data_IF_793132483875
#
_entry.id   IF_793132483875
#
_cell.length_a   1.000
_cell.length_b   1.000
_cell.length_c   1.000
_cell.angle_alpha   90.00
_cell.angle_beta   90.00
_cell.angle_gamma   90.00
#
_symmetry.space_group_name_H-M   'P 1'
#
loop_
_entity.id
_entity.type
_entity.pdbx_description
1 polymer ?
#
# COMPACT_ATOMS: atom_id res chain seq x y z
N UNK A 1 -48.22 54.57 -13.89
CA UNK A 1 -48.28 54.02 -12.90
C UNK A 1 -48.34 52.43 -13.22
N UNK A 2 -47.39 52.10 -13.61
CA UNK A 2 -47.08 50.50 -14.93
C UNK A 2 -47.80 49.73 -14.02
N UNK A 3 -48.78 48.81 -14.52
CA UNK A 3 -49.30 47.50 -14.27
C UNK A 3 -48.19 46.59 -14.39
N UNK A 4 -46.88 46.62 -14.29
CA UNK A 4 -45.84 45.59 -14.42
C UNK A 4 -44.66 45.55 -13.09
N UNK A 5 -45.54 46.10 -11.94
CA UNK A 5 -44.53 46.08 -11.27
C UNK A 5 -45.02 45.09 -10.12
N UNK A 6 -46.12 44.31 -10.34
CA UNK A 6 -46.75 43.05 -9.12
C UNK A 6 -46.06 41.67 -9.93
N UNK A 7 -45.13 41.28 -11.00
CA UNK A 7 -44.57 40.28 -11.53
C UNK A 7 -43.55 40.18 -10.50
N UNK A 8 -42.74 40.70 -10.04
CA UNK A 8 -41.17 40.94 -9.63
C UNK A 8 -41.08 41.48 -8.13
N UNK A 9 -42.10 41.32 -7.22
CA UNK A 9 -42.35 42.24 -6.22
C UNK A 9 -41.97 40.98 -4.62
N UNK A 10 -42.00 39.48 -5.61
CA UNK A 10 -41.78 38.64 -4.34
C UNK A 10 -40.32 38.51 -4.15
N UNK A 11 -39.68 38.79 -3.18
CA UNK A 11 -38.38 37.80 -2.73
C UNK A 11 -38.28 36.25 -3.00
N UNK A 12 -37.68 36.16 -4.05
CA UNK A 12 -37.69 34.62 -3.86
C UNK A 12 -36.17 34.36 -3.10
N UNK A 13 -36.53 33.85 -1.76
CA UNK A 13 -36.20 33.13 -0.30
C UNK A 13 -36.24 32.20 -0.80
N UNK A 14 -35.06 31.41 -1.57
CA UNK A 14 -34.62 30.67 -1.41
C UNK A 14 -34.78 29.81 0.12
N UNK A 15 -35.40 28.34 0.21
CA UNK A 15 -36.14 27.54 1.36
C UNK A 15 -34.44 27.95 1.70
N UNK A 16 -34.26 27.83 3.17
CA UNK A 16 -32.74 27.27 3.50
C UNK A 16 -32.47 25.87 3.38
N UNK A 17 -31.02 25.38 2.53
CA UNK A 17 -31.01 23.76 1.79
C UNK A 17 -31.41 23.48 2.77
N UNK A 18 -31.39 22.43 2.93
CA UNK A 18 -32.18 21.09 3.26
C UNK A 18 -30.31 20.59 4.16
N UNK A 19 -30.77 20.77 5.08
CA UNK A 19 -29.20 20.06 6.17
C UNK A 19 -28.89 18.67 5.61
N UNK A 20 -28.17 18.67 5.03
CA UNK A 20 -27.40 17.15 4.29
C UNK A 20 -27.52 16.02 5.60
N UNK A 21 -28.62 14.90 5.25
CA UNK A 21 -28.83 13.76 6.87
C UNK A 21 -27.75 13.57 7.42
N UNK A 22 -26.58 13.19 6.15
CA UNK A 22 -25.28 13.10 6.71
C UNK A 22 -24.11 14.40 6.66
N UNK A 23 -23.34 14.18 7.66
CA UNK A 23 -22.00 15.15 7.66
C UNK A 23 -20.96 14.65 6.48
N UNK A 24 -20.38 15.00 5.69
CA UNK A 24 -19.55 14.97 5.16
C UNK A 24 -18.18 13.63 5.55
N UNK A 25 -18.15 13.70 6.92
CA UNK A 25 -16.84 12.46 7.69
C UNK A 25 -18.22 11.46 7.53
N UNK A 26 -19.44 11.12 7.91
CA UNK A 26 -20.30 10.41 7.85
C UNK A 26 -19.95 9.69 6.24
N UNK A 27 -19.98 10.50 5.23
CA UNK A 27 -19.75 10.07 4.07
C UNK A 27 -18.71 9.19 3.48
N UNK A 28 -17.68 9.72 3.32
CA UNK A 28 -16.24 9.71 3.59
C UNK A 28 -15.93 8.08 4.12
N UNK A 29 -16.60 8.27 5.31
CA UNK A 29 -16.37 6.88 6.08
C UNK A 29 -16.88 5.88 5.38
N UNK A 30 -18.11 5.76 4.89
CA UNK A 30 -18.81 4.76 4.36
C UNK A 30 -18.04 4.30 2.39
N UNK A 31 -17.86 5.47 1.87
CA UNK A 31 -16.43 5.27 0.65
C UNK A 31 -15.40 4.91 0.79
N UNK A 32 -14.75 5.20 1.89
CA UNK A 32 -13.28 5.00 2.83
C UNK A 32 -13.63 3.74 3.82
N UNK A 33 -13.72 3.10 3.93
CA UNK A 33 -14.26 2.24 5.16
C UNK A 33 -12.63 1.47 6.27
N UNK A 34 -11.61 1.92 5.23
CA UNK A 34 -10.28 0.81 5.69
C UNK A 34 -9.98 1.77 6.14
N UNK A 35 -9.84 3.11 6.43
CA UNK A 35 -8.38 3.95 6.98
C UNK A 35 -8.18 4.04 8.06
N UNK A 36 -8.73 2.70 9.45
CA UNK A 36 -7.86 2.72 10.19
C UNK A 36 -7.06 1.58 10.28
N UNK A 37 -7.91 0.48 9.41
CA UNK A 37 -7.20 -0.83 9.36
C UNK A 37 -5.96 -0.74 8.31
N UNK A 38 -6.12 0.28 7.64
CA UNK A 38 -4.69 0.44 6.26
C UNK A 38 -3.59 1.23 7.25
N UNK A 39 -4.23 1.92 8.16
CA UNK A 39 -2.78 2.79 8.93
C UNK A 39 -2.61 1.43 9.81
N UNK A 40 -3.13 0.71 10.74
CA UNK A 40 -3.10 -0.74 11.21
C UNK A 40 -1.62 -1.55 10.74
N UNK A 41 -2.23 -1.79 9.35
CA UNK A 41 -1.37 -2.76 8.83
C UNK A 41 -0.38 -2.05 8.53
N UNK A 42 0.00 -0.54 7.49
CA UNK A 42 1.20 -0.17 7.34
C UNK A 42 2.13 0.14 8.59
N UNK A 43 1.58 0.39 9.94
CA UNK A 43 2.22 0.19 11.05
C UNK A 43 2.93 -0.78 11.43
N UNK A 44 2.25 -2.04 10.90
CA UNK A 44 2.62 -3.03 11.42
C UNK A 44 3.95 -3.75 10.06
N UNK A 45 3.40 -3.70 9.11
CA UNK A 45 4.10 -3.53 8.03
C UNK A 45 6.15 -3.05 8.33
N UNK A 46 5.73 -1.58 8.54
CA UNK A 46 6.87 -0.96 8.84
C UNK A 46 7.74 -1.12 11.12
N UNK A 47 7.22 -2.33 11.09
CA UNK A 47 7.26 -2.35 12.55
C UNK A 47 9.50 -1.85 12.70
N UNK A 48 10.14 -2.09 11.73
CA UNK A 48 11.44 -2.62 12.04
C UNK A 48 11.77 -0.86 11.57
N UNK A 49 11.01 0.44 10.91
CA UNK A 49 11.28 1.43 10.68
C UNK A 49 11.73 2.07 11.71
N UNK A 50 12.83 3.04 11.56
CA UNK A 50 12.94 4.15 12.96
C UNK A 50 11.30 4.67 12.82
N UNK A 51 11.13 5.41 13.96
CA UNK A 51 9.92 5.68 14.43
C UNK A 51 9.78 6.99 13.53
N UNK A 52 10.41 8.15 13.25
CA UNK A 52 9.87 9.26 12.63
C UNK A 52 9.72 8.80 11.51
N UNK A 53 10.82 7.65 10.54
CA UNK A 53 10.42 7.26 9.13
C UNK A 53 9.17 6.82 9.36
N UNK A 54 8.52 5.79 9.91
CA UNK A 54 7.42 5.18 10.37
C UNK A 54 6.22 6.05 10.15
N UNK A 55 6.15 6.70 10.81
CA UNK A 55 5.34 7.90 11.36
C UNK A 55 5.23 8.56 9.86
N UNK A 56 6.14 9.15 9.04
CA UNK A 56 5.89 9.52 7.96
C UNK A 56 5.20 8.74 6.58
N UNK A 57 5.62 7.95 6.63
CA UNK A 57 5.36 6.47 5.19
C UNK A 57 3.95 6.56 5.91
N UNK A 58 3.55 5.89 7.05
CA UNK A 58 2.33 5.77 7.32
C UNK A 58 0.94 6.93 6.86
N UNK A 59 1.38 8.56 7.67
CA UNK A 59 0.76 9.58 6.89
C UNK A 59 0.87 9.59 5.40
N UNK A 60 1.67 9.38 4.71
CA UNK A 60 1.57 9.37 3.36
C UNK A 60 0.38 8.03 2.74
N UNK A 61 0.59 7.57 3.41
CA UNK A 61 -0.21 5.64 3.21
C UNK A 61 -1.77 6.41 3.48
N UNK A 62 -1.86 7.06 4.22
CA UNK A 62 -3.03 7.77 4.64
C UNK A 62 -3.66 9.04 4.12
N UNK A 63 -2.58 9.57 3.72
CA UNK A 63 -2.78 10.99 2.23
C UNK A 63 -3.48 10.38 1.37
N UNK A 64 -2.65 9.39 0.52
CA UNK A 64 -3.15 8.84 -0.86
C UNK A 64 -4.44 8.03 -0.91
N UNK A 65 -4.99 7.24 0.24
CA UNK A 65 -5.55 7.07 0.66
C UNK A 65 -7.56 7.64 0.93
N UNK A 66 -6.66 8.78 1.52
CA UNK A 66 -7.85 9.86 1.53
C UNK A 66 -8.16 11.00 0.60
N UNK A 67 -7.27 10.86 -0.38
CA UNK A 67 -7.43 11.31 -1.80
C UNK A 67 -8.16 10.35 -2.55
N UNK A 68 -8.87 9.34 -2.44
CA UNK A 68 -9.39 8.70 -2.35
C UNK A 68 -9.23 7.11 -3.60
N UNK A 69 -8.12 7.03 -3.65
CA UNK A 69 -7.47 5.42 -3.90
C UNK A 69 -7.62 4.60 -3.29
N UNK A 70 -7.59 3.16 -3.52
CA UNK A 70 -8.27 2.02 -2.92
C UNK A 70 -6.69 1.56 -1.83
N UNK A 71 -7.18 0.63 -1.29
CA UNK A 71 -5.97 0.74 0.13
C UNK A 71 -4.64 0.06 -0.57
N UNK A 72 -4.83 -0.59 -1.60
CA UNK A 72 -3.28 -1.48 -2.04
C UNK A 72 -2.38 -0.39 -3.07
N UNK A 73 -3.31 0.54 -3.80
CA UNK A 73 -2.75 1.71 -4.64
C UNK A 73 -2.29 3.01 -3.65
N UNK A 74 -2.86 2.77 -2.40
CA UNK A 74 -2.58 3.92 -1.33
C UNK A 74 -1.11 3.50 -1.00
N UNK A 75 -1.25 2.03 -0.43
CA UNK A 75 0.03 1.52 0.37
C UNK A 75 1.45 1.56 -1.09
N UNK A 76 0.93 1.22 -2.35
CA UNK A 76 2.11 1.13 -3.36
C UNK A 76 2.61 2.60 -3.60
N UNK A 77 1.87 3.60 -3.63
CA UNK A 77 2.02 4.97 -3.55
C UNK A 77 2.92 5.44 -2.67
N UNK A 78 2.10 5.29 -2.18
CA UNK A 78 2.41 5.83 -0.18
C UNK A 78 4.12 5.70 -0.17
N UNK A 79 4.46 4.53 -0.16
CA UNK A 79 5.92 3.68 0.02
C UNK A 79 6.65 3.95 -0.59
N UNK A 80 6.35 3.85 -2.18
CA UNK A 80 7.42 3.24 -3.51
C UNK A 80 7.54 5.04 -4.20
N UNK A 81 6.73 5.94 -3.96
CA UNK A 81 7.21 7.61 -4.30
C UNK A 81 8.25 7.53 -5.00
N UNK A 82 8.59 8.21 -5.88
CA UNK A 82 10.61 8.44 -6.37
C UNK A 82 11.10 9.56 -5.45
N UNK A 83 10.41 10.59 -4.64
CA UNK A 83 10.87 11.52 -3.97
C UNK A 83 10.65 11.65 -2.63
N UNK A 84 9.54 10.65 -2.39
CA UNK A 84 9.41 11.19 -0.67
C UNK A 84 8.70 9.76 -0.59
N UNK A 85 8.93 8.20 -0.99
CA UNK A 85 8.86 7.34 -0.76
C UNK A 85 9.57 6.30 0.60
N UNK A 86 9.73 5.16 1.00
CA UNK A 86 10.89 4.88 1.60
C UNK A 86 12.37 4.81 1.17
N UNK A 87 13.35 5.09 2.51
CA UNK A 87 14.81 4.93 1.53
C UNK A 87 15.01 3.82 1.39
N UNK A 88 15.94 3.60 0.26
CA UNK A 88 16.52 2.13 -0.20
C UNK A 88 17.49 1.57 1.22
N UNK A 89 18.13 2.09 2.04
CA UNK A 89 19.06 1.17 3.26
C UNK A 89 17.41 0.88 4.05
N UNK A 90 16.75 1.55 4.39
CA UNK A 90 15.26 1.22 5.19
C UNK A 90 14.00 0.63 4.44
N UNK A 91 14.52 0.07 3.22
CA UNK A 91 13.25 -0.49 2.22
C UNK A 91 12.26 -1.67 2.91
N UNK A 92 11.27 -1.78 3.09
CA UNK A 92 10.30 -2.69 3.11
C UNK A 92 9.48 -3.00 2.49
N UNK A 93 9.19 -2.27 1.13
CA UNK A 93 8.32 -3.02 0.09
C UNK A 93 8.96 -2.92 -1.00
N UNK A 94 9.21 -3.79 -2.29
CA UNK A 94 9.48 -3.77 -3.64
C UNK A 94 8.35 -4.30 -4.35
N UNK A 95 8.50 -3.63 -5.38
CA UNK A 95 7.94 -3.27 -6.30
C UNK A 95 8.74 -4.31 -7.82
N UNK A 96 8.11 -4.53 -8.71
CA UNK A 96 9.32 -5.64 -10.08
C UNK A 96 8.00 -5.57 -10.83
N UNK A 97 8.31 -5.36 -11.93
CA UNK A 97 7.14 -5.79 -13.51
C UNK A 97 7.59 -7.21 -13.61
N UNK A 98 7.01 -7.69 -14.40
CA UNK A 98 6.87 -9.37 -14.48
C UNK A 98 8.02 -9.67 -15.69
N UNK A 99 8.56 -8.26 -16.31
CA UNK A 99 9.62 -8.77 -17.18
C UNK A 99 10.36 -8.08 -16.47
N UNK A 100 10.53 -7.59 -15.25
CA UNK A 100 11.69 -6.46 -14.41
C UNK A 100 12.89 -7.18 -13.94
N UNK A 101 13.65 -8.19 -14.50
CA UNK A 101 14.60 -8.94 -13.87
C UNK A 101 15.44 -8.05 -13.18
N UNK A 102 16.40 -6.85 -14.10
CA UNK A 102 17.21 -6.12 -13.49
C UNK A 102 16.56 -5.04 -12.46
N UNK A 103 15.31 -4.78 -12.45
CA UNK A 103 14.91 -4.42 -10.72
C UNK A 103 14.78 -4.95 -9.76
N UNK A 104 14.21 -6.38 -10.25
CA UNK A 104 14.86 -7.31 -8.89
C UNK A 104 16.11 -7.50 -8.52
N UNK A 105 17.00 -7.59 -9.42
CA UNK A 105 18.65 -7.85 -8.91
C UNK A 105 19.12 -6.48 -8.50
N UNK A 106 18.46 -5.47 -8.75
CA UNK A 106 18.69 -4.08 -8.02
C UNK A 106 18.10 -3.82 -6.56
N UNK A 107 16.88 -5.08 -6.62
CA UNK A 107 15.91 -3.93 -5.13
C UNK A 107 15.88 -5.42 -4.36
N UNK A 108 16.03 -6.48 -4.86
CA UNK A 108 15.74 -7.80 -3.73
C UNK A 108 17.06 -7.65 -2.47
N UNK A 109 18.85 -7.34 -3.45
CA UNK A 109 19.79 -7.38 -2.64
C UNK A 109 19.21 -6.19 -0.97
N UNK A 110 18.92 -5.20 -1.45
CA UNK A 110 18.50 -3.93 -0.77
C UNK A 110 17.07 -4.18 0.37
N UNK A 111 16.63 -5.52 -0.34
CA UNK A 111 15.32 -5.68 0.36
C UNK A 111 16.16 -6.34 1.51
N UNK A 112 16.81 -7.16 1.18
CA UNK A 112 17.31 -8.05 1.83
C UNK A 112 18.09 -8.12 3.22
N UNK A 113 19.28 -6.87 2.99
CA UNK A 113 20.27 -6.03 3.81
C UNK A 113 19.23 -5.24 4.79
N UNK A 114 17.95 -4.69 4.55
CA UNK A 114 17.19 -3.66 5.38
C UNK A 114 16.28 -4.58 6.01
N UNK A 115 16.20 -5.98 5.74
CA UNK A 115 15.53 -7.35 6.42
C UNK A 115 16.42 -8.16 7.51
N UNK A 116 17.71 -6.72 7.48
CA UNK A 116 18.83 -7.14 8.24
C UNK A 116 19.53 -8.43 7.97
N UNK A 117 19.56 -9.31 7.07
CA UNK A 117 19.95 -10.52 6.43
C UNK A 117 21.59 -9.71 5.53
N UNK A 118 22.57 -10.53 6.22
CA UNK A 118 24.13 -10.12 5.54
C UNK A 118 24.51 -10.94 4.09
N UNK A 119 23.83 -12.10 4.04
CA UNK A 119 24.21 -12.78 2.73
C UNK A 119 23.34 -12.49 1.57
N UNK A 120 24.19 -12.37 0.30
CA UNK A 120 23.63 -12.31 -0.39
C UNK A 120 23.16 -13.39 -1.32
N UNK A 121 21.47 -13.51 -1.52
CA UNK A 121 21.01 -14.41 -2.39
C UNK A 121 21.87 -14.43 -3.72
N UNK A 122 22.24 -15.35 -3.84
CA UNK A 122 22.41 -15.82 -5.38
C UNK A 122 21.27 -16.85 -6.13
N UNK A 123 20.34 -15.78 -6.88
CA UNK A 123 19.67 -16.93 -8.39
C UNK A 123 20.56 -17.53 -9.22
N UNK A 124 19.88 -18.80 -9.29
CA UNK A 124 20.50 -19.79 -10.53
C UNK A 124 19.74 -19.38 -12.03
N UNK A 125 20.20 -18.52 -12.81
CA UNK A 125 19.13 -17.97 -13.99
C UNK A 125 20.07 -19.71 -14.62
N UNK A 126 18.95 -20.37 -14.59
CA UNK A 126 18.30 -21.31 -16.09
C UNK A 126 18.39 -20.57 -17.09
N UNK A 127 18.29 -21.13 -18.54
CA UNK A 127 18.75 -20.13 -19.54
C UNK A 127 17.65 -19.02 -19.64
N UNK A 128 16.17 -19.13 -19.16
CA UNK A 128 15.31 -18.21 -19.46
C UNK A 128 14.53 -18.67 -17.44
N UNK A 129 14.36 -18.39 -16.44
CA UNK A 129 13.49 -18.72 -15.57
C UNK A 129 12.70 -17.12 -15.81
N UNK A 130 11.00 -17.73 -15.33
CA UNK A 130 10.02 -16.59 -15.26
C UNK A 130 10.10 -16.17 -13.91
N UNK A 131 10.13 -14.82 -13.84
CA UNK A 131 10.25 -13.87 -12.51
C UNK A 131 10.08 -14.10 -11.39
N UNK A 132 8.51 -15.05 -11.42
CA UNK A 132 7.71 -16.10 -10.38
C UNK A 132 8.61 -17.33 -9.90
N UNK A 133 9.00 -17.72 -10.75
CA UNK A 133 10.16 -18.68 -10.66
C UNK A 133 11.13 -18.66 -9.33
N UNK A 134 11.78 -17.09 -9.66
CA UNK A 134 12.77 -16.63 -9.09
C UNK A 134 12.44 -16.22 -7.27
N UNK A 135 10.99 -15.46 -7.73
CA UNK A 135 10.13 -15.22 -6.36
C UNK A 135 10.11 -16.57 -5.27
N UNK A 136 9.44 -17.70 -5.56
CA UNK A 136 9.23 -18.44 -4.97
C UNK A 136 10.74 -18.93 -4.56
N UNK A 137 11.60 -18.98 -4.98
CA UNK A 137 13.42 -19.74 -4.92
C UNK A 137 13.28 -18.52 -3.69
N UNK A 138 13.25 -17.36 -4.08
CA UNK A 138 13.54 -16.40 -3.09
C UNK A 138 12.77 -16.37 -1.87
N UNK A 139 11.87 -16.55 -1.71
CA UNK A 139 10.66 -16.93 -0.66
C UNK A 139 11.48 -18.36 0.29
N UNK A 140 11.71 -19.53 -0.57
CA UNK A 140 12.69 -20.70 0.03
C UNK A 140 13.39 -20.36 0.69
N UNK A 141 14.55 -19.33 0.19
CA UNK A 141 16.08 -19.00 0.49
C UNK A 141 15.79 -18.61 1.64
N UNK A 142 14.84 -17.31 2.04
CA UNK A 142 14.16 -16.56 3.27
C UNK A 142 14.07 -17.71 4.20
N UNK A 143 13.21 -18.52 4.35
CA UNK A 143 12.96 -19.53 5.08
C UNK A 143 14.15 -19.87 5.90
N UNK A 144 15.21 -19.85 5.30
CA UNK A 144 16.71 -20.46 6.16
C UNK A 144 16.98 -19.68 7.01
N UNK A 145 16.33 -18.32 6.75
CA UNK A 145 16.44 -16.73 7.90
C UNK A 145 15.62 -16.49 8.90
N UNK A 146 14.23 -17.19 9.11
CA UNK A 146 12.81 -17.52 9.71
C UNK A 146 12.55 -16.15 8.82
N UNK A 147 12.47 -16.27 8.25
CA UNK A 147 11.69 -14.91 7.19
C UNK A 147 11.02 -15.38 6.20
N UNK A 148 9.48 -14.63 5.79
CA UNK A 148 9.16 -15.16 4.21
C UNK A 148 8.73 -13.72 3.45
N UNK A 149 8.95 -14.24 2.10
CA UNK A 149 8.54 -13.06 1.36
C UNK A 149 7.03 -12.82 1.43
N UNK A 150 5.61 -11.80 1.75
CA UNK A 150 4.72 -11.87 1.70
C UNK A 150 4.36 -10.96 0.45
N UNK A 151 3.58 -11.48 -0.47
CA UNK A 151 3.44 -10.94 -1.69
C UNK A 151 1.55 -9.95 -1.37
N UNK A 152 1.87 -8.93 -1.75
CA UNK A 152 0.64 -7.88 -2.15
C UNK A 152 -0.23 -7.45 -3.37
N UNK A 153 -1.41 -8.58 -3.84
CA UNK A 153 -1.38 -8.47 -4.77
C UNK A 153 -2.44 -6.89 -4.92
N UNK A 154 -1.89 -6.24 -6.14
CA UNK A 154 -2.10 -5.29 -6.65
C UNK A 154 -3.32 -4.91 -7.84
N UNK A 155 -3.34 -6.29 -9.05
CA UNK A 155 -4.27 -6.51 -9.62
C UNK A 155 -3.57 -6.29 -10.86
N UNK A 156 -2.47 -5.67 -10.72
CA UNK A 156 -1.36 -5.29 -12.22
C UNK A 156 0.00 -6.21 -12.11
N UNK A 157 0.35 -6.25 -13.03
CA UNK A 157 1.57 -6.94 -13.86
C UNK A 157 2.47 -6.84 -13.10
N UNK A 158 2.84 -6.13 -11.67
CA UNK A 158 4.16 -5.83 -11.19
C UNK A 158 3.50 -6.71 -9.69
N UNK A 159 4.77 -7.99 -9.68
CA UNK A 159 4.70 -8.44 -8.44
C UNK A 159 5.57 -7.51 -7.29
N UNK A 160 4.46 -7.21 -6.32
CA UNK A 160 4.92 -6.44 -4.88
C UNK A 160 4.97 -7.25 -4.11
N UNK A 161 5.88 -7.06 -2.97
CA UNK A 161 5.95 -7.72 -1.68
C UNK A 161 7.04 -7.16 -0.88
N UNK A 162 7.02 -8.16 0.23
CA UNK A 162 8.00 -7.33 1.46
C UNK A 162 8.32 -8.96 1.86
N UNK A 163 9.80 -8.54 2.89
CA UNK A 163 10.37 -9.44 4.03
C UNK A 163 9.67 -9.39 5.21
N UNK A 164 8.87 -10.28 5.91
CA UNK A 164 8.67 -10.25 6.93
C UNK A 164 9.25 -11.41 7.85
N UNK A 165 9.28 -11.06 9.02
CA UNK A 165 9.56 -12.37 10.02
C UNK A 165 8.49 -13.70 9.49
N UNK A 166 8.68 -15.13 10.08
CA UNK A 166 8.41 -15.78 9.81
C UNK A 166 6.71 -16.31 10.60
N UNK A 167 7.25 -15.77 12.17
CA UNK A 167 6.19 -15.84 12.88
C UNK A 167 5.10 -14.54 12.90
N UNK A 168 4.96 -13.84 12.39
CA UNK A 168 4.41 -12.56 11.70
C UNK A 168 3.28 -13.14 10.63
N UNK A 169 3.37 -13.81 9.75
CA UNK A 169 2.85 -14.36 8.67
C UNK A 169 1.59 -14.32 8.55
N UNK A 170 1.25 -15.03 9.30
CA UNK A 170 -0.57 -15.33 9.70
C UNK A 170 -1.20 -13.75 10.21
N UNK A 171 -0.71 -13.59 11.14
CA UNK A 171 -0.82 -11.64 11.63
C UNK A 171 -0.99 -10.57 10.58
N UNK A 172 -0.15 -10.44 10.10
CA UNK A 172 0.41 -9.91 8.58
C UNK A 172 -0.94 -9.65 7.26
N UNK A 173 -1.20 -11.51 7.33
CA UNK A 173 -2.05 -11.60 6.39
C UNK A 173 -3.33 -11.11 6.86
N UNK A 174 -3.93 -11.54 7.84
CA UNK A 174 -4.78 -10.99 8.87
C UNK A 174 -5.39 -9.82 8.82
N UNK A 175 -4.19 -8.73 9.03
CA UNK A 175 -4.12 -7.65 8.92
C UNK A 175 -4.51 -6.58 7.83
N UNK A 176 -3.65 -7.42 6.89
CA UNK A 176 -4.17 -6.73 5.24
C UNK A 176 -5.34 -7.41 4.36
N UNK A 177 -5.87 -8.04 5.09
CA UNK A 177 -7.39 -8.79 4.83
C UNK A 177 -8.53 -7.56 5.32
N UNK A 178 -8.03 -7.22 6.36
CA UNK A 178 -8.92 -6.11 7.57
C UNK A 178 -8.87 -4.92 6.78
N UNK A 179 -7.34 -4.76 6.15
CA UNK A 179 -7.39 -3.39 5.36
C UNK A 179 -7.57 -3.52 4.18
N UNK A 180 -8.15 -4.21 3.40
CA UNK A 180 -9.10 -4.45 2.33
C UNK A 180 -7.89 -4.99 1.00
N UNK A 181 -6.83 -5.42 1.40
CA UNK A 181 -5.52 -5.82 0.80
C UNK A 181 -5.20 -7.04 0.67
N UNK A 182 -5.50 -7.48 -0.14
CA UNK A 182 -5.10 -9.31 -0.54
C UNK A 182 -3.60 -9.40 -0.63
N UNK A 183 -3.39 -10.78 0.45
CA UNK A 183 -1.76 -10.54 0.69
C UNK A 183 -2.08 -11.84 1.03
N UNK A 184 -0.12 -12.43 0.77
CA UNK A 184 -0.37 -13.85 0.74
C UNK A 184 1.04 -14.59 0.44
N UNK A 185 1.69 -15.58 0.73
CA UNK A 185 2.92 -16.00 0.53
C UNK A 185 3.08 -16.73 -0.93
N UNK A 186 1.63 -16.65 -1.67
CA UNK A 186 2.38 -17.56 -3.01
C UNK A 186 2.14 -16.26 -3.99
N UNK A 187 2.71 -16.21 -5.31
CA UNK A 187 2.32 -14.90 -6.09
C UNK A 187 1.46 -14.89 -6.58
N UNK A 188 0.99 -13.93 -7.28
CA UNK A 188 -0.29 -13.62 -7.67
C UNK A 188 -0.05 -13.79 -9.69
#
# INVERSE_FOLDING_TARGET
>A
MGLFSRLFGDRFTQPPPDEPRLSDAAIMRELYPFGAQLRTFTQALLARQPEKERARLVRRVSRYYNLGEDPVTALVSGLLDAEKGQLLNNMVLMAVDVDGFDDFKYLAPKLVEASGIDQIYAYTLEETPALMQVLIDFDQWLTGFGKRFLHVDTGGADYVGCIIEQDCVENLIELAKQAGIDAGLDPY
#
